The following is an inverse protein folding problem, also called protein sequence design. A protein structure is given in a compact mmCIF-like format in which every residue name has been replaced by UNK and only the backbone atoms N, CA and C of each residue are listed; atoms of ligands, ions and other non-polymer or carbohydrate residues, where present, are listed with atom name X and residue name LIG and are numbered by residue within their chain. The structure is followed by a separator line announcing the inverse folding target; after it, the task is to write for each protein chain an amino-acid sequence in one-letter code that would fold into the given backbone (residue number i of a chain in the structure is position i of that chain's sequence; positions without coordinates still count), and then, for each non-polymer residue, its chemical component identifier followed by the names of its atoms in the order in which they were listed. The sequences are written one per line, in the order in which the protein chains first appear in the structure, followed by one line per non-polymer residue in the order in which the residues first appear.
data_IF_554183331262
#
_entry.id   IF_554183331262
#
_cell.length_a   1.000
_cell.length_b   1.000
_cell.length_c   1.000
_cell.angle_alpha   90.00
_cell.angle_beta   90.00
_cell.angle_gamma   90.00
#
_symmetry.space_group_name_H-M   'P 1'
#
loop_
_entity.id
_entity.type
_entity.pdbx_description
1 polymer ?
#
# COMPACT_ATOMS: atom_id res chain seq x y z
N UNK A 1 9.74 7.00 -17.59
CA UNK A 1 8.70 7.89 -17.30
C UNK A 1 9.55 9.14 -16.40
N UNK A 2 10.17 10.55 -16.48
CA UNK A 2 10.67 11.48 -15.38
C UNK A 2 9.67 12.30 -15.28
N UNK A 3 9.53 11.95 -13.46
CA UNK A 3 8.76 13.03 -12.97
C UNK A 3 10.16 14.18 -13.19
N UNK A 4 9.69 15.73 -13.46
CA UNK A 4 10.45 17.28 -13.62
C UNK A 4 9.86 17.34 -11.96
N UNK A 5 10.62 18.42 -11.91
CA UNK A 5 10.90 19.71 -10.26
C UNK A 5 9.59 19.46 -9.61
N UNK A 6 8.58 19.50 -10.97
CA UNK A 6 7.08 19.37 -10.23
C UNK A 6 5.99 18.62 -9.57
N UNK A 7 7.62 17.11 -9.31
CA UNK A 7 6.81 15.92 -8.45
C UNK A 7 7.70 16.46 -6.85
N UNK A 8 8.28 16.78 -6.65
CA UNK A 8 8.75 17.30 -4.90
C UNK A 8 7.30 17.88 -4.45
N UNK A 9 7.45 17.00 -3.54
CA UNK A 9 6.45 17.24 -2.11
C UNK A 9 7.64 18.31 -1.51
N UNK A 10 6.83 18.93 -0.90
CA UNK A 10 7.45 20.07 0.80
C UNK A 10 7.88 19.30 1.73
N UNK A 11 6.86 18.14 1.69
CA UNK A 11 7.11 17.76 3.49
C UNK A 11 7.09 15.97 2.98
N UNK A 12 7.42 14.98 4.01
CA UNK A 12 7.75 14.34 4.02
C UNK A 12 6.56 13.28 4.12
N UNK A 13 6.33 12.38 3.28
CA UNK A 13 5.32 11.45 3.23
C UNK A 13 5.39 9.91 3.75
N UNK A 14 4.89 9.46 4.98
CA UNK A 14 5.05 7.87 5.27
C UNK A 14 4.71 6.74 4.53
N UNK A 15 5.32 5.91 4.00
CA UNK A 15 4.77 5.18 3.21
C UNK A 15 5.03 3.52 3.84
N UNK A 16 4.29 2.60 3.68
CA UNK A 16 4.90 1.42 4.11
C UNK A 16 6.31 0.82 2.83
N UNK A 17 6.49 -0.56 3.65
CA UNK A 17 7.75 -1.41 3.14
C UNK A 17 6.98 -2.29 2.12
N UNK A 18 7.35 -2.18 0.86
CA UNK A 18 6.62 -3.08 -0.16
C UNK A 18 7.52 -4.25 -0.75
N UNK A 19 9.13 -4.11 0.30
CA UNK A 19 10.26 -5.29 -0.12
C UNK A 19 9.16 -6.71 0.54
N UNK A 20 9.97 -7.75 -0.65
CA UNK A 20 9.19 -8.99 -0.46
C UNK A 20 10.37 -10.09 -0.20
N UNK A 21 10.99 -10.89 1.06
CA UNK A 21 11.73 -11.95 0.65
C UNK A 21 10.95 -12.71 0.61
N UNK A 22 10.68 -13.45 -0.27
CA UNK A 22 10.17 -14.39 -0.72
C UNK A 22 9.97 -15.80 0.36
N UNK A 23 11.31 -16.16 0.68
CA UNK A 23 11.82 -17.25 1.70
C UNK A 23 10.86 -16.97 3.53
N UNK A 24 10.93 -15.46 3.89
CA UNK A 24 10.08 -15.45 4.76
C UNK A 24 8.88 -15.66 4.87
N UNK A 25 8.42 -14.70 4.06
CA UNK A 25 7.04 -14.71 3.08
C UNK A 25 6.17 -16.10 3.21
N UNK A 26 6.74 -17.10 2.61
CA UNK A 26 6.49 -18.69 2.29
C UNK A 26 6.19 -18.85 3.59
N UNK A 27 6.98 -18.68 4.73
CA UNK A 27 7.19 -19.58 5.67
C UNK A 27 6.06 -18.45 6.97
N UNK A 28 5.51 -17.79 6.74
CA UNK A 28 4.83 -16.49 7.87
C UNK A 28 3.54 -17.13 7.72
N UNK A 29 2.93 -17.02 8.70
CA UNK A 29 1.74 -17.33 8.97
C UNK A 29 0.70 -16.56 8.22
N UNK A 30 -0.78 -17.00 7.83
CA UNK A 30 -1.48 -16.39 6.60
C UNK A 30 -2.10 -14.97 7.65
N UNK A 31 -2.90 -15.28 8.67
CA UNK A 31 -3.00 -14.45 9.41
C UNK A 31 -1.88 -13.00 9.70
N UNK A 32 -0.32 -12.75 9.77
CA UNK A 32 0.11 -12.14 9.41
C UNK A 32 0.52 -11.37 8.38
N UNK A 33 0.76 -12.60 7.10
CA UNK A 33 0.66 -11.82 5.69
C UNK A 33 -0.64 -10.71 5.71
N UNK A 34 -2.07 -11.52 6.37
CA UNK A 34 -2.90 -10.64 5.69
C UNK A 34 -2.64 -8.86 6.28
N UNK A 35 -2.16 -8.68 7.93
CA UNK A 35 -2.35 -8.10 8.51
C UNK A 35 -1.21 -6.92 8.10
N UNK A 36 0.15 -7.45 7.65
CA UNK A 36 0.74 -6.73 6.56
C UNK A 36 0.54 -6.17 5.59
N UNK A 37 -0.57 -7.02 4.69
CA UNK A 37 -1.18 -5.98 3.62
C UNK A 37 -2.60 -5.03 4.00
N UNK A 38 -2.93 -5.94 4.76
CA UNK A 38 -4.09 -5.41 5.34
C UNK A 38 -3.83 -3.22 5.73
N UNK A 39 -2.57 -3.71 6.58
CA UNK A 39 -1.78 -2.27 7.58
C UNK A 39 -1.37 -1.83 6.46
N UNK A 40 -0.52 -2.39 5.37
CA UNK A 40 0.09 -1.76 4.37
C UNK A 40 -0.56 -0.86 3.24
N UNK A 41 -1.75 -1.29 2.90
CA UNK A 41 -2.84 -0.98 1.90
C UNK A 41 -3.21 0.83 2.28
N UNK A 42 -3.67 0.61 4.32
CA UNK A 42 -4.14 1.43 4.45
C UNK A 42 -3.38 2.33 4.78
N UNK A 43 -1.78 2.26 4.51
CA UNK A 43 -0.69 3.66 5.20
C UNK A 43 -0.74 3.84 3.50
N UNK A 44 -1.17 3.25 2.30
CA UNK A 44 -0.44 3.54 1.13
C UNK A 44 -1.81 4.26 0.38
N UNK A 45 -3.00 4.13 1.11
CA UNK A 45 -4.23 5.07 0.55
C UNK A 45 -4.05 6.41 1.08
N UNK A 46 -3.75 6.29 2.78
CA UNK A 46 -3.44 7.74 3.34
C UNK A 46 -2.05 8.54 2.72
N UNK A 47 -1.50 7.70 2.11
CA UNK A 47 0.26 8.62 1.51
C UNK A 47 -0.52 8.57 0.07
N UNK A 48 -1.11 8.43 -0.65
CA UNK A 48 -2.02 8.65 -2.15
C UNK A 48 -2.40 9.93 -1.65
N UNK A 49 -3.17 10.00 -0.72
CA UNK A 49 -4.16 11.14 -0.06
C UNK A 49 -3.42 12.12 0.30
N UNK A 50 -2.63 12.42 0.67
CA UNK A 50 -1.54 13.39 1.23
C UNK A 50 -0.51 13.48 -0.13
N UNK A 51 -0.32 12.70 -0.98
CA UNK A 51 0.23 13.35 -2.14
C UNK A 51 -0.40 13.89 -2.86
N UNK A 52 -1.84 13.62 -2.89
CA UNK A 52 -2.48 14.22 -3.77
C UNK A 52 -3.32 16.04 -2.80
N UNK A 53 -3.27 15.86 -1.97
CA UNK A 53 -3.78 17.73 -1.43
C UNK A 53 -2.58 18.28 -1.36
N UNK A 54 -1.09 17.48 -1.44
CA UNK A 54 0.31 18.32 -1.73
C UNK A 54 0.30 18.86 -2.88
N UNK A 55 0.13 18.23 -4.04
CA UNK A 55 -0.17 18.39 -5.34
C UNK A 55 -0.86 19.70 -6.14
N UNK A 56 -2.54 19.60 -4.98
CA UNK A 56 -3.21 20.53 -5.42
C UNK A 56 -2.69 21.91 -4.83
N UNK A 57 -1.66 22.33 -3.98
CA UNK A 57 -0.84 22.86 -3.15
C UNK A 57 0.08 23.90 -3.96
N UNK A 58 0.21 22.81 -5.48
CA UNK A 58 1.46 23.34 -5.95
C UNK A 58 0.85 24.50 -7.25
N UNK A 59 2.04 25.30 -7.59
CA UNK A 59 1.81 26.49 -8.11
C UNK A 59 1.65 26.10 -9.73
N UNK A 60 2.18 24.99 -10.17
CA UNK A 60 1.85 23.64 -11.43
C UNK A 60 1.24 22.39 -11.26
N UNK A 61 0.17 22.53 -11.13
CA UNK A 61 -0.66 21.24 -11.57
C UNK A 61 -0.90 20.52 -12.36
N UNK A 62 -0.48 19.29 -12.91
CA UNK A 62 0.18 18.74 -14.28
C UNK A 62 -1.28 17.85 -14.16
N UNK A 63 -2.47 18.05 -14.86
CA UNK A 63 -3.43 17.58 -15.06
C UNK A 63 -3.61 15.63 -15.72
N UNK A 64 -1.95 15.14 -16.22
CA UNK A 64 -1.77 13.51 -16.00
C UNK A 64 -1.47 13.42 -15.10
N UNK A 65 -0.55 14.50 -14.19
CA UNK A 65 -0.31 13.53 -13.06
C UNK A 65 -2.09 13.28 -11.79
N UNK A 66 -2.70 14.19 -11.85
CA UNK A 66 -3.91 14.36 -11.18
C UNK A 66 -4.49 13.13 -11.22
N UNK A 67 -4.82 12.90 -13.06
CA UNK A 67 -5.72 11.98 -13.41
C UNK A 67 -4.77 10.27 -12.87
N UNK A 68 -3.38 10.35 -12.68
CA UNK A 68 -3.22 9.02 -12.28
C UNK A 68 -3.12 8.97 -10.60
N UNK A 69 -2.97 10.07 -9.69
CA UNK A 69 -3.76 10.04 -8.64
C UNK A 69 -4.99 9.54 -8.27
N UNK A 70 -6.05 10.18 -9.04
CA UNK A 70 -7.27 9.70 -8.80
C UNK A 70 -7.31 8.38 -9.31
N UNK A 71 -7.07 7.70 -10.62
CA UNK A 71 -7.05 6.66 -10.69
C UNK A 71 -6.32 5.17 -9.42
N UNK A 72 -5.23 6.43 -8.44
CA UNK A 72 -4.88 5.58 -7.68
C UNK A 72 -5.52 4.98 -6.53
N UNK A 73 -6.41 6.89 -5.97
CA UNK A 73 -7.79 6.84 -5.25
C UNK A 73 -8.42 5.57 -5.51
N UNK A 74 -9.10 5.74 -6.74
CA UNK A 74 -10.52 4.55 -6.96
C UNK A 74 -9.79 3.39 -6.78
N UNK A 75 -8.90 2.74 -7.24
CA UNK A 75 -7.96 1.80 -8.02
C UNK A 75 -7.52 0.78 -6.01
N UNK A 76 -7.42 2.14 -4.78
CA UNK A 76 -7.09 1.93 -3.54
C UNK A 76 -8.57 0.98 -2.77
N UNK A 77 -9.76 2.33 -3.07
CA UNK A 77 -10.41 1.79 -2.37
C UNK A 77 -11.52 0.55 -2.73
N UNK A 78 -11.09 0.18 -4.63
CA UNK A 78 -11.35 -0.54 -5.15
C UNK A 78 -11.08 -1.93 -3.85
N UNK A 79 -9.77 -2.13 -4.62
CA UNK A 79 -8.94 -3.15 -3.41
C UNK A 79 -9.23 -3.14 -2.00
N UNK A 80 -9.37 -1.77 -1.61
CA UNK A 80 -9.96 -2.52 0.18
C UNK A 80 -11.15 -2.88 0.36
N UNK A 81 -12.18 -2.94 -0.76
CA UNK A 81 -13.63 -3.18 -0.50
C UNK A 81 -12.82 -4.62 -0.88
N UNK A 82 -12.30 -5.21 -1.90
CA UNK A 82 -11.97 -6.65 -2.49
C UNK A 82 -11.26 -7.27 -1.43
N UNK A 83 -10.69 -6.73 -0.27
CA UNK A 83 -9.69 -7.41 0.62
C UNK A 83 -10.75 -7.88 1.95
N UNK A 84 -11.87 -6.71 2.38
CA UNK A 84 -12.65 -6.69 2.69
C UNK A 84 -13.24 -8.17 2.39
N UNK A 85 -14.10 -8.26 1.28
CA UNK A 85 -14.56 -9.44 1.12
C UNK A 85 -13.94 -10.72 1.18
N UNK A 86 -12.57 -10.67 0.68
CA UNK A 86 -11.45 -11.84 0.83
C UNK A 86 -11.51 -12.38 2.49
N UNK A 87 -11.92 -11.86 3.26
CA UNK A 87 -11.63 -11.68 4.59
C UNK A 87 -10.39 -10.94 5.41
N UNK A 88 -9.49 -10.73 4.87
CA UNK A 88 -8.18 -10.01 4.99
C UNK A 88 -8.14 -9.12 6.29
N UNK A 89 -9.22 -8.19 6.50
CA UNK A 89 -9.73 -7.48 7.57
C UNK A 89 -10.16 -8.67 9.05
N UNK A 90 -10.54 -9.25 8.62
CA UNK A 90 -11.08 -9.87 9.74
C UNK A 90 -9.91 -11.06 10.38
N UNK A 91 -9.05 -11.50 9.07
CA UNK A 91 -7.66 -12.12 9.55
C UNK A 91 -6.92 -11.55 9.96
N UNK A 92 -6.19 -10.18 10.11
CA UNK A 92 -5.79 -9.10 10.67
C UNK A 92 -6.23 -9.18 11.65
N UNK A 93 -7.31 -8.63 12.13
CA UNK A 93 -7.95 -8.32 13.25
C UNK A 93 -7.94 -9.37 14.28
N UNK A 94 -7.94 -10.98 14.31
CA UNK A 94 -8.02 -12.23 14.93
C UNK A 94 -6.90 -12.50 15.65
N UNK A 95 -5.69 -11.45 15.13
CA UNK A 95 -4.06 -12.00 15.57
C UNK A 95 -3.98 -11.19 17.31
N UNK A 96 -3.88 -11.79 18.04
CA UNK A 96 -3.86 -11.52 19.43
C UNK A 96 -2.79 -10.59 19.25
N UNK A 97 -3.71 -9.33 20.89
CA UNK A 97 -2.57 -8.35 20.59
C UNK A 97 -1.63 -8.52 21.62
N UNK A 98 -1.53 -9.57 21.75
CA UNK A 98 0.00 -9.92 22.78
C UNK A 98 1.06 -10.72 21.71
N UNK A 99 0.78 -10.84 20.45
CA UNK A 99 1.71 -11.00 19.10
C UNK A 99 1.10 -10.29 18.18
N UNK A 100 0.70 -8.72 18.63
CA UNK A 100 1.14 -7.28 17.73
C UNK A 100 2.33 -7.25 18.11
N UNK A 101 3.18 -7.24 19.29
CA UNK A 101 4.35 -7.32 19.13
C UNK A 101 4.77 -7.71 18.08
N UNK A 102 4.58 -8.44 17.17
CA UNK A 102 5.20 -8.68 15.74
C UNK A 102 5.60 -7.63 15.17
N UNK A 103 7.02 -7.05 14.77
CA UNK A 103 7.98 -5.80 14.46
C UNK A 103 6.55 -4.88 13.59
N UNK A 104 6.54 -3.80 14.15
CA UNK A 104 5.56 -2.93 13.46
C UNK A 104 6.35 -2.76 11.87
N UNK A 105 5.16 -2.58 11.21
CA UNK A 105 4.92 -2.44 9.88
C UNK A 105 6.25 -1.48 9.42
N UNK A 106 7.02 -2.09 8.67
CA UNK A 106 8.34 -1.06 8.35
C UNK A 106 7.90 -0.16 7.38
N UNK A 107 8.30 1.27 7.85
CA UNK A 107 7.96 2.41 7.41
C UNK A 107 9.09 3.25 6.46
N UNK A 108 8.65 3.88 5.36
CA UNK A 108 9.69 4.73 4.83
C UNK A 108 9.44 6.29 4.78
N UNK A 109 10.13 6.89 4.40
CA UNK A 109 9.66 8.70 4.00
C UNK A 109 10.27 8.54 2.43
N UNK A 110 9.35 9.32 2.00
CA UNK A 110 9.59 9.62 0.96
C UNK A 110 9.13 11.02 0.47
N UNK A 111 9.85 12.08 -0.79
CA UNK A 111 9.67 13.55 -0.68
C UNK A 111 9.14 13.88 -2.28
N UNK A 112 8.82 12.90 -2.80
CA UNK A 112 8.25 12.85 -4.40
C UNK A 112 7.34 12.06 -4.67
N UNK A 113 6.32 12.26 -5.80
CA UNK A 113 5.29 11.48 -6.24
C UNK A 113 6.44 10.67 -7.19
N UNK A 114 6.99 10.38 -7.44
CA UNK A 114 7.69 9.62 -8.47
C UNK A 114 8.04 8.37 -7.59
N UNK A 115 8.56 8.88 -6.55
CA UNK A 115 8.61 7.41 -5.23
C UNK A 115 7.64 6.69 -4.82
N UNK A 116 6.65 7.94 -4.81
CA UNK A 116 5.07 7.14 -4.25
C UNK A 116 4.80 6.65 -5.34
N UNK A 117 4.66 6.55 -6.37
CA UNK A 117 3.53 5.77 -7.27
C UNK A 117 4.81 4.12 -7.95
N UNK A 118 5.96 4.81 -7.82
CA UNK A 118 6.63 3.64 -7.57
C UNK A 118 6.80 2.63 -6.40
N UNK A 119 6.55 2.92 -5.17
CA UNK A 119 5.86 2.48 -4.04
C UNK A 119 4.27 1.86 -4.20
N UNK A 120 3.85 2.08 -4.73
CA UNK A 120 2.30 1.80 -4.98
C UNK A 120 2.21 0.91 -6.03
N UNK A 121 3.16 1.03 -6.82
CA UNK A 121 3.53 -0.21 -8.47
C UNK A 121 3.92 -1.57 -7.42
N UNK A 122 5.00 -1.35 -6.77
CA UNK A 122 5.52 -2.10 -5.80
C UNK A 122 4.88 -3.42 -5.08
N UNK A 123 3.87 -2.17 -4.25
CA UNK A 123 2.75 -2.68 -3.31
C UNK A 123 1.92 -3.78 -3.88
N UNK A 124 1.63 -3.33 -4.94
CA UNK A 124 0.37 -4.26 -5.41
C UNK A 124 0.73 -5.34 -6.96
N UNK A 125 2.17 -5.26 -6.90
CA UNK A 125 2.72 -6.45 -7.59
C UNK A 125 3.60 -7.54 -6.61
N UNK A 126 4.07 -7.07 -5.29
CA UNK A 126 4.53 -7.53 -4.33
C UNK A 126 3.38 -8.28 -3.72
N UNK A 127 3.62 -8.09 -2.49
CA UNK A 127 3.02 -8.40 -1.16
C UNK A 127 1.19 -8.73 -1.67
N UNK A 128 0.83 -7.89 -1.99
CA UNK A 128 -0.85 -7.56 -2.49
C UNK A 128 -0.98 -8.69 -3.31
N UNK A 129 -0.40 -8.62 -4.10
CA UNK A 129 -0.86 -10.06 -5.35
C UNK A 129 -0.14 -11.65 -4.59
N UNK A 130 1.25 -11.04 -3.73
CA UNK A 130 1.35 -12.87 -3.09
C UNK A 130 0.11 -13.23 -2.05
N UNK A 131 -0.08 -12.49 -1.29
CA UNK A 131 -1.47 -12.49 -0.88
C UNK A 131 -2.78 -13.05 -1.13
N UNK A 132 -2.93 -12.15 -1.88
CA UNK A 132 -4.35 -12.72 -2.99
C UNK A 132 -4.72 -13.82 -2.99
N UNK A 133 -3.01 -13.99 -4.08
CA UNK A 133 -3.01 -15.29 -5.22
C UNK A 133 -3.17 -16.83 -4.52
N UNK A 134 -2.66 -16.58 -3.01
CA UNK A 134 -3.05 -17.59 -1.77
C UNK A 134 -4.37 -17.61 -1.41
N UNK A 135 -5.39 -16.35 -0.62
CA UNK A 135 -6.06 -16.19 -0.46
C UNK A 135 -7.21 -16.94 -1.07
N UNK A 136 -7.39 -16.37 -2.56
CA UNK A 136 -8.34 -16.81 -4.10
C UNK A 136 -7.92 -19.00 -3.75
N UNK A 137 -6.40 -19.25 -3.73
CA UNK A 137 -6.64 -20.55 -4.05
C UNK A 137 -7.35 -21.44 -2.57
N UNK A 138 -7.03 -21.24 -1.60
CA UNK A 138 -7.87 -21.24 -0.49
C UNK A 138 -9.48 -21.51 -0.34
N UNK A 139 -10.00 -20.54 -0.91
CA UNK A 139 -11.51 -20.57 -0.80
C UNK A 139 -11.95 -21.79 -1.87
N UNK A 140 -11.13 -22.35 -2.45
CA UNK A 140 -11.58 -23.38 -3.96
C UNK A 140 -11.71 -24.83 -2.97
N UNK A 141 -11.27 -24.69 -1.57
CA UNK A 141 -10.80 -25.82 -0.74
C UNK A 141 -12.21 -26.13 0.40
#
# INVERSE_FOLDING_TARGET
MGCAEGCSFRENITVPDTKVNFYAWKRMEVEQQALEVWQGLALLSEAILRGQALLANSSQPSETLQLHVDKAISGLRSLTSLLRALGTQKEAISLPEATASAAPLRTFTIDTLCKLFRIYSNFLRGKLKLYTGEACRRGDR
#
